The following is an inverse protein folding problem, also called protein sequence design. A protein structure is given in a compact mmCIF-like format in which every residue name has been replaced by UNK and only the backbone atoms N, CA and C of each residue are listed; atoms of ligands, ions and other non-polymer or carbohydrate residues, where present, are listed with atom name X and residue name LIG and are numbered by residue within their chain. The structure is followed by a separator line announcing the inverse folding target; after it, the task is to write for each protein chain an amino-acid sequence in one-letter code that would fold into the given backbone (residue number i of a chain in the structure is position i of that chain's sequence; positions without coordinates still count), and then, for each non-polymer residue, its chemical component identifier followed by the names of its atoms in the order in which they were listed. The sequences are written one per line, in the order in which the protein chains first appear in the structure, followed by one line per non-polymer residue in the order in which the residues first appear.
data_IF_420263075670
#
_entry.id   IF_420263075670
#
_cell.length_a   1.000
_cell.length_b   1.000
_cell.length_c   1.000
_cell.angle_alpha   90.00
_cell.angle_beta   90.00
_cell.angle_gamma   90.00
#
_symmetry.space_group_name_H-M   'P 1'
#
loop_
_entity.id
_entity.type
_entity.pdbx_description
1 polymer ?
#
# COMPACT_ATOMS: atom_id res chain seq x y z
N UNK A 1 -27.05 4.33 -2.08
CA UNK A 1 -25.69 5.26 -2.39
C UNK A 1 -25.01 4.61 -0.88
N UNK A 2 -25.19 4.40 -0.06
CA UNK A 2 -24.89 3.92 1.18
C UNK A 2 -23.85 2.21 0.92
N UNK A 3 -24.78 1.52 0.10
CA UNK A 3 -24.38 -0.08 -0.12
C UNK A 3 -23.30 0.17 -0.66
N UNK A 4 -23.07 0.88 -1.86
CA UNK A 4 -21.86 1.17 -2.90
C UNK A 4 -20.75 1.58 -1.90
N UNK A 5 -20.96 2.57 -1.05
CA UNK A 5 -19.63 3.33 -0.48
C UNK A 5 -19.36 2.90 0.91
N UNK A 6 -19.96 1.52 1.40
CA UNK A 6 -19.62 0.90 2.66
C UNK A 6 -19.19 -0.65 1.64
N UNK A 7 -18.98 -1.23 0.65
CA UNK A 7 -18.16 -1.96 -0.55
C UNK A 7 -17.30 -1.64 -0.36
N UNK A 8 -16.81 -0.33 -1.09
CA UNK A 8 -15.64 0.41 -1.32
C UNK A 8 -14.73 1.21 -0.23
N UNK A 9 -15.46 0.88 0.94
CA UNK A 9 -14.51 0.68 2.43
C UNK A 9 -13.96 -0.44 2.76
N UNK A 10 -14.83 -1.56 2.55
CA UNK A 10 -15.05 -2.96 3.03
C UNK A 10 -13.66 -3.43 2.40
N UNK A 11 -13.37 -3.03 0.93
CA UNK A 11 -12.06 -3.54 -0.19
C UNK A 11 -11.11 -2.62 0.15
N UNK A 12 -11.16 -1.39 0.79
CA UNK A 12 -9.95 -0.92 1.23
C UNK A 12 -9.42 -1.39 2.08
N UNK A 13 -10.36 -1.67 3.30
CA UNK A 13 -9.79 -2.32 4.77
C UNK A 13 -9.21 -3.82 4.28
N UNK A 14 -10.11 -4.44 3.29
CA UNK A 14 -9.17 -5.46 2.83
C UNK A 14 -7.87 -5.65 2.79
N UNK A 15 -7.75 -4.83 1.22
CA UNK A 15 -6.06 -4.59 1.00
C UNK A 15 -5.62 -4.09 1.87
N UNK A 16 -5.62 -3.37 2.98
CA UNK A 16 -4.81 -2.27 3.79
C UNK A 16 -4.49 -3.53 4.97
N UNK A 17 -5.34 -4.33 5.19
CA UNK A 17 -4.96 -5.99 5.90
C UNK A 17 -4.00 -6.65 5.19
N UNK A 18 -4.31 -7.22 4.16
CA UNK A 18 -3.90 -7.80 3.11
C UNK A 18 -2.03 -7.23 2.95
N UNK A 19 -1.84 -5.98 3.03
CA UNK A 19 -0.49 -5.04 2.92
C UNK A 19 0.42 -5.31 4.56
N UNK A 20 -1.08 -4.60 5.29
CA UNK A 20 -0.12 -5.37 6.76
C UNK A 20 0.28 -6.44 7.10
N UNK A 21 -0.39 -7.31 6.62
CA UNK A 21 0.09 -8.97 6.57
C UNK A 21 1.42 -9.01 6.24
N UNK A 22 1.48 -8.70 4.55
CA UNK A 22 2.83 -8.89 3.76
C UNK A 22 3.43 -8.39 4.69
N UNK A 23 3.64 -7.28 5.27
CA UNK A 23 4.49 -6.52 5.83
C UNK A 23 4.93 -7.25 7.26
N UNK A 24 4.04 -7.59 8.09
CA UNK A 24 4.21 -8.48 9.05
C UNK A 24 5.21 -10.21 8.85
N UNK A 25 4.91 -10.54 7.60
CA UNK A 25 5.30 -11.77 7.36
C UNK A 25 6.78 -11.36 6.63
N UNK A 26 6.79 -10.49 6.03
CA UNK A 26 7.97 -9.98 5.43
C UNK A 26 9.02 -9.64 6.64
N UNK A 27 8.67 -9.29 8.06
CA UNK A 27 9.83 -9.22 9.42
C UNK A 27 10.29 -10.10 9.96
N UNK A 28 9.96 -11.34 9.35
CA UNK A 28 10.74 -12.59 9.56
C UNK A 28 11.50 -13.33 8.36
N UNK A 29 12.78 -12.97 8.80
CA UNK A 29 13.96 -14.05 7.79
C UNK A 29 14.09 -12.69 6.01
N UNK A 30 13.24 -11.85 5.91
CA UNK A 30 13.29 -11.03 4.49
C UNK A 30 14.10 -10.25 5.15
N UNK A 31 15.01 -9.88 3.81
CA UNK A 31 16.17 -8.89 4.04
C UNK A 31 15.38 -7.09 3.68
N UNK A 32 16.18 -6.39 4.28
CA UNK A 32 15.94 -5.06 4.40
C UNK A 32 14.97 -4.37 3.13
N UNK A 33 16.28 -4.71 2.16
CA UNK A 33 15.88 -4.06 0.64
C UNK A 33 14.91 -4.50 0.22
N UNK A 34 14.70 -6.32 0.07
CA UNK A 34 13.60 -6.44 -0.38
C UNK A 34 12.22 -6.02 -0.14
N UNK A 35 12.21 -5.55 1.55
CA UNK A 35 10.63 -4.64 1.66
C UNK A 35 10.81 -3.30 1.32
N UNK A 36 12.18 -2.54 1.19
CA UNK A 36 12.27 -1.17 0.65
C UNK A 36 11.62 -1.17 -0.80
N UNK A 37 12.17 -2.42 -1.75
CA UNK A 37 11.67 -2.26 -2.77
C UNK A 37 10.26 -2.69 -3.33
N UNK A 38 9.88 -3.22 -2.51
CA UNK A 38 8.16 -3.29 -2.15
C UNK A 38 7.15 -2.23 -2.00
N UNK A 39 8.09 -1.52 -0.72
CA UNK A 39 7.02 -0.45 -0.31
C UNK A 39 7.36 0.44 -1.36
N UNK A 40 8.63 1.24 -2.50
CA UNK A 40 8.33 1.66 -3.35
C UNK A 40 7.80 1.03 -4.63
N UNK A 41 7.40 -0.09 -5.45
CA UNK A 41 6.53 -0.74 -5.84
C UNK A 41 5.21 0.02 -5.75
N UNK A 42 5.02 -0.47 -4.41
CA UNK A 42 3.54 0.10 -4.50
C UNK A 42 3.19 1.46 -3.93
N UNK A 43 4.23 2.11 -3.72
CA UNK A 43 4.13 4.25 -3.97
C UNK A 43 4.35 4.41 -5.69
N UNK A 44 4.68 3.74 -6.20
CA UNK A 44 4.69 3.89 -7.95
C UNK A 44 3.30 3.69 -8.38
N UNK A 45 2.98 2.43 -7.90
CA UNK A 45 1.39 1.77 -8.43
C UNK A 45 0.73 2.74 -7.87
N UNK A 46 0.74 3.44 -6.36
CA UNK A 46 -0.52 4.45 -6.11
C UNK A 46 -0.08 5.55 -6.98
N UNK A 47 0.84 6.36 -7.05
CA UNK A 47 1.54 7.42 -8.04
C UNK A 47 0.58 7.30 -9.58
N UNK A 48 0.92 6.12 -9.90
CA UNK A 48 0.57 5.74 -11.47
C UNK A 48 -1.55 6.30 -11.73
N UNK A 49 -1.43 5.79 -10.63
CA UNK A 49 -3.07 5.34 -10.67
C UNK A 49 -3.80 7.05 -10.07
N UNK A 50 -2.73 8.11 -9.45
CA UNK A 50 -3.42 9.12 -9.16
C UNK A 50 -3.03 9.78 -10.42
N UNK A 51 -2.46 9.65 -10.85
CA UNK A 51 -2.48 10.59 -11.95
C UNK A 51 -3.29 10.00 -13.48
N UNK A 52 -4.09 8.83 -13.46
CA UNK A 52 -4.85 8.53 -14.46
C UNK A 52 -6.25 9.03 -13.97
N UNK A 53 -6.65 10.03 -15.21
CA UNK A 53 -7.77 10.24 -15.22
C UNK A 53 -9.01 9.78 -15.20
N UNK A 54 -8.95 8.51 -16.08
CA UNK A 54 -10.04 7.32 -15.09
C UNK A 54 -10.10 6.73 -14.11
N UNK A 55 -9.51 6.85 -13.13
CA UNK A 55 -9.31 6.46 -11.90
C UNK A 55 -10.32 7.36 -11.66
N UNK A 56 -11.43 6.53 -10.49
CA UNK A 56 -12.59 6.78 -9.85
C UNK A 56 -12.59 6.25 -8.84
N UNK A 57 -11.09 6.46 -7.52
CA UNK A 57 -11.14 5.85 -6.13
C UNK A 57 -11.16 6.67 -5.62
N UNK A 58 -11.51 8.18 -5.77
CA UNK A 58 -12.00 9.29 -5.05
C UNK A 58 -11.03 10.27 -3.99
N UNK A 59 -9.85 9.22 -4.56
CA UNK A 59 -8.43 9.67 -3.30
C UNK A 59 -7.70 8.64 -3.21
N UNK A 60 -8.35 7.36 -2.77
CA UNK A 60 -7.48 6.34 -2.20
C UNK A 60 -6.27 5.81 -2.89
N UNK A 61 -6.18 6.11 -4.30
CA UNK A 61 -5.11 6.30 -4.86
C UNK A 61 -3.78 6.49 -4.40
N UNK A 62 -3.95 8.04 -3.09
CA UNK A 62 -3.08 8.58 -2.77
C UNK A 62 -2.72 7.91 -1.28
N UNK A 63 -3.74 7.41 -0.62
CA UNK A 63 -3.74 6.20 0.66
C UNK A 63 -2.48 5.37 -0.25
N UNK A 64 -2.98 4.35 -0.74
CA UNK A 64 -1.94 3.55 -1.65
C UNK A 64 -0.51 4.12 -1.44
N UNK A 65 -0.34 5.22 -2.26
CA UNK A 65 1.30 6.16 -2.78
C UNK A 65 1.57 5.80 -1.55
N UNK A 66 0.76 6.58 0.06
CA UNK A 66 1.45 6.94 1.11
C UNK A 66 1.77 5.88 1.77
N UNK A 67 0.83 4.42 2.37
CA UNK A 67 1.17 3.11 2.31
C UNK A 67 2.46 2.43 1.89
N UNK A 68 2.59 2.78 0.55
CA UNK A 68 3.47 2.02 0.21
C UNK A 68 5.11 2.88 0.39
N UNK A 69 4.88 3.96 0.37
CA UNK A 69 6.25 4.88 1.18
C UNK A 69 6.57 4.79 2.50
N UNK A 70 5.50 4.73 3.64
CA UNK A 70 5.10 4.04 4.98
C UNK A 70 6.32 2.60 4.86
N UNK A 71 5.99 1.80 3.85
CA UNK A 71 6.51 0.66 4.04
C UNK A 71 7.65 0.57 3.72
N UNK A 72 8.11 0.99 2.61
CA UNK A 72 9.36 1.53 2.30
C UNK A 72 10.65 1.88 3.72
N UNK A 73 10.19 3.18 4.04
CA UNK A 73 10.56 3.66 5.35
C UNK A 73 10.75 2.45 6.59
N UNK A 74 9.81 1.81 6.54
CA UNK A 74 9.63 0.63 7.77
C UNK A 74 11.37 -0.44 7.22
N UNK A 75 11.32 -0.70 5.97
CA UNK A 75 12.21 -1.30 5.14
C UNK A 75 14.02 -0.69 5.52
N UNK A 76 13.71 0.49 5.82
CA UNK A 76 15.14 1.38 5.79
C UNK A 76 15.30 0.74 7.95
N UNK A 77 14.98 0.65 8.69
CA UNK A 77 14.85 0.23 9.93
C UNK A 77 15.30 -1.21 10.25
N UNK A 78 15.33 -2.03 8.68
CA UNK A 78 15.56 -2.74 9.57
C UNK A 78 16.96 -3.51 8.93
N UNK A 79 18.06 -3.16 9.94
CA UNK A 79 19.13 -3.75 9.44
C UNK A 79 19.26 -4.95 9.18
N UNK A 80 19.85 -5.44 7.71
CA UNK A 80 19.96 -6.57 7.57
C UNK A 80 20.75 -7.23 8.13
#
# INVERSE_FOLDING_TARGET
MSFVVTSVFFLILIVALLACLVIFSLRKGTSGIKIILFGLNLTLLGGILVVDPNSNLRGIEYLIALLGLIISAVGLGKSD
#
